data_IF_709026300043
#
_entry.id   IF_709026300043
#
_cell.length_a   1.000
_cell.length_b   1.000
_cell.length_c   1.000
_cell.angle_alpha   90.00
_cell.angle_beta   90.00
_cell.angle_gamma   90.00
#
_symmetry.space_group_name_H-M   'P 1'
#
loop_
_entity.id
_entity.type
_entity.pdbx_description
1 polymer ?
#
# COMPACT_ATOMS: atom_id res chain seq x y z
N UNK A 1 1.64 34.62 5.99
CA UNK A 1 1.83 33.66 5.34
C UNK A 1 2.04 32.38 6.45
N UNK A 2 0.94 31.51 7.04
CA UNK A 2 1.35 30.95 8.14
C UNK A 2 2.30 29.44 7.56
N UNK A 3 3.33 29.76 8.54
CA UNK A 3 4.30 28.10 8.36
C UNK A 3 3.17 27.41 9.06
N UNK A 4 2.60 26.27 8.20
CA UNK A 4 1.90 24.87 8.79
C UNK A 4 3.06 24.13 8.95
N UNK A 5 3.24 24.12 10.16
CA UNK A 5 4.08 23.34 11.08
C UNK A 5 4.11 21.93 10.55
N UNK A 6 4.77 21.00 9.87
CA UNK A 6 4.63 19.76 9.60
C UNK A 6 4.33 19.13 10.95
N UNK A 7 2.59 18.18 11.30
CA UNK A 7 2.75 17.68 12.02
C UNK A 7 2.50 16.01 11.58
N UNK A 8 3.74 15.75 11.89
CA UNK A 8 3.77 14.26 12.00
C UNK A 8 3.45 14.21 13.58
N UNK A 9 2.37 13.95 14.12
CA UNK A 9 2.56 14.16 15.33
C UNK A 9 2.78 13.31 16.15
N UNK A 10 3.59 11.93 15.90
CA UNK A 10 4.15 10.79 16.42
C UNK A 10 5.29 10.59 16.64
N UNK A 11 5.82 9.91 17.77
CA UNK A 11 6.86 9.03 17.92
C UNK A 11 6.63 7.82 16.78
N UNK A 12 7.49 7.55 16.10
CA UNK A 12 7.78 6.41 15.44
C UNK A 12 8.13 4.96 16.45
N UNK A 13 7.59 3.73 15.88
CA UNK A 13 7.29 2.47 16.73
C UNK A 13 9.15 2.68 17.47
N UNK A 14 9.02 2.12 18.23
CA UNK A 14 10.60 1.60 19.57
C UNK A 14 10.98 0.38 19.22
N UNK A 15 11.85 -0.57 18.88
CA UNK A 15 12.57 -1.58 18.86
C UNK A 15 12.07 -2.39 20.21
N UNK A 16 12.67 -1.44 21.47
CA UNK A 16 12.43 -2.08 23.20
C UNK A 16 10.78 -1.88 23.25
N UNK A 17 9.88 -3.05 23.45
CA UNK A 17 8.60 -3.05 24.04
C UNK A 17 7.44 -2.46 22.75
N UNK A 18 7.93 -2.60 21.51
CA UNK A 18 6.89 -2.27 20.07
C UNK A 18 5.69 -1.50 20.63
N UNK A 19 5.73 -0.22 21.10
CA UNK A 19 5.16 0.83 21.49
C UNK A 19 4.15 1.44 19.95
N UNK A 20 2.74 1.83 19.80
CA UNK A 20 2.17 2.02 17.93
C UNK A 20 2.50 3.52 18.35
N UNK A 21 3.31 4.58 18.66
CA UNK A 21 3.32 5.57 19.81
C UNK A 21 2.32 6.21 20.01
N UNK A 22 1.30 7.44 19.55
CA UNK A 22 0.07 7.99 20.20
C UNK A 22 -0.92 7.24 19.67
N UNK A 23 -0.91 6.67 19.08
CA UNK A 23 -2.57 5.62 18.55
C UNK A 23 -2.21 4.56 18.55
N UNK A 24 -3.17 3.92 19.41
CA UNK A 24 -3.20 2.27 20.32
C UNK A 24 -3.46 1.63 18.64
N UNK A 25 -2.57 0.91 18.41
CA UNK A 25 -2.88 -0.41 16.64
C UNK A 25 -2.49 0.51 15.90
N UNK A 26 -1.60 1.74 15.32
CA UNK A 26 -1.74 2.63 14.29
C UNK A 26 -0.82 3.72 13.98
N UNK A 27 -0.88 4.50 12.99
CA UNK A 27 -0.25 5.63 13.15
C UNK A 27 -1.35 6.71 13.31
N UNK A 28 -0.57 8.12 13.23
CA UNK A 28 -1.43 9.27 13.01
C UNK A 28 -2.55 8.81 11.73
N UNK A 29 -3.94 9.96 11.81
CA UNK A 29 -4.72 9.68 10.51
C UNK A 29 -3.66 9.84 9.29
N UNK A 30 -4.11 9.20 7.93
CA UNK A 30 -3.72 9.79 6.93
C UNK A 30 -4.44 10.79 6.21
N UNK A 31 -3.80 11.77 5.66
CA UNK A 31 -4.44 12.79 5.12
C UNK A 31 -4.01 12.85 3.56
N UNK A 32 -5.39 12.93 3.10
CA UNK A 32 -4.79 12.62 1.36
C UNK A 32 -5.96 13.74 1.31
N UNK A 33 -5.06 13.82 -0.61
CA UNK A 33 -6.45 15.06 -1.43
C UNK A 33 -7.24 14.36 -1.84
N UNK A 34 -8.27 14.77 -2.33
CA UNK A 34 -9.20 13.89 -3.33
C UNK A 34 -8.52 13.27 -4.69
N UNK A 35 -8.75 12.13 -5.01
CA UNK A 35 -8.05 11.50 -5.71
C UNK A 35 -8.28 12.63 -7.02
N UNK A 36 -7.22 12.41 -8.10
CA UNK A 36 -6.59 13.11 -8.97
C UNK A 36 -7.72 12.86 -10.23
N UNK A 37 -8.49 14.07 -10.85
CA UNK A 37 -9.11 13.52 -12.08
C UNK A 37 -8.33 14.00 -12.94
N UNK A 38 -8.64 13.40 -14.51
CA UNK A 38 -8.32 13.74 -15.72
C UNK A 38 -8.18 15.58 -16.14
N UNK A 39 -8.68 16.29 -14.98
CA UNK A 39 -9.31 18.11 -15.12
C UNK A 39 -8.27 18.22 -14.06
N UNK A 40 -7.62 17.81 -12.91
CA UNK A 40 -7.02 18.21 -12.65
C UNK A 40 -5.61 18.49 -12.55
N UNK A 41 -5.19 19.97 -12.54
CA UNK A 41 -4.25 20.57 -13.46
C UNK A 41 -2.93 19.89 -12.74
N UNK A 42 -2.18 20.44 -13.43
CA UNK A 42 -0.35 19.80 -13.25
C UNK A 42 0.20 19.80 -12.30
N UNK A 43 -0.28 20.36 -10.90
CA UNK A 43 0.78 20.95 -9.98
C UNK A 43 1.44 20.07 -9.24
N UNK A 44 1.68 18.68 -9.70
CA UNK A 44 1.93 17.42 -8.92
C UNK A 44 3.53 17.75 -9.98
N UNK A 45 4.57 17.35 -8.78
CA UNK A 45 5.75 16.95 -9.89
C UNK A 45 5.57 15.95 -9.75
N UNK A 46 6.62 15.66 -11.23
CA UNK A 46 6.65 14.44 -11.98
C UNK A 46 6.89 13.22 -11.00
N UNK A 47 6.63 12.36 -11.00
CA UNK A 47 6.40 10.80 -10.59
C UNK A 47 7.22 10.40 -11.36
N UNK A 48 8.63 9.94 -10.81
CA UNK A 48 9.63 9.06 -11.97
C UNK A 48 10.18 7.97 -10.84
N UNK A 49 10.84 7.47 -11.61
CA UNK A 49 11.04 6.00 -11.28
C UNK A 49 12.35 5.66 -10.19
N UNK A 50 12.46 4.93 -9.28
CA UNK A 50 13.42 5.26 -8.31
C UNK A 50 14.68 5.45 -9.23
N UNK A 51 15.64 6.06 -8.57
CA UNK A 51 16.95 6.23 -8.70
C UNK A 51 17.76 4.90 -7.35
N UNK A 52 18.19 3.87 -8.76
CA UNK A 52 18.81 2.98 -8.11
C UNK A 52 20.37 2.69 -7.71
N UNK A 53 20.91 3.71 -7.97
CA UNK A 53 22.20 4.28 -7.18
C UNK A 53 21.44 4.74 -5.32
N UNK A 54 20.61 5.42 -5.35
CA UNK A 54 19.97 6.00 -3.75
C UNK A 54 19.22 4.75 -3.42
N UNK A 55 19.01 3.37 -3.60
CA UNK A 55 18.02 2.18 -3.07
C UNK A 55 18.65 1.96 -1.76
N UNK A 56 18.25 2.18 -0.64
CA UNK A 56 19.04 0.99 0.23
C UNK A 56 19.03 -0.26 0.30
N UNK A 57 20.01 -1.32 0.01
CA UNK A 57 19.68 -2.43 0.27
C UNK A 57 20.77 -3.28 1.12
N UNK A 58 20.80 -2.45 2.72
CA UNK A 58 21.65 -2.59 3.54
C UNK A 58 20.49 -3.23 4.63
N UNK A 59 19.36 -2.23 4.63
CA UNK A 59 17.94 -3.05 5.40
C UNK A 59 17.38 -4.73 5.16
N UNK A 60 17.45 -5.22 6.36
CA UNK A 60 17.01 -6.30 5.90
C UNK A 60 15.34 -6.31 6.71
N UNK A 61 14.76 -7.18 5.71
CA UNK A 61 13.28 -7.65 6.31
C UNK A 61 12.75 -9.08 6.26
N UNK A 62 13.49 -9.94 7.24
CA UNK A 62 13.51 -11.56 7.33
C UNK A 62 11.98 -11.89 7.15
N UNK A 63 11.99 -12.75 6.51
CA UNK A 63 10.61 -13.79 6.11
C UNK A 63 9.84 -14.11 7.27
N UNK A 64 10.72 -14.58 8.02
CA UNK A 64 9.67 -15.37 9.17
C UNK A 64 10.48 -14.79 10.30
N UNK A 65 9.72 -14.39 11.46
CA UNK A 65 10.41 -13.65 12.62
C UNK A 65 9.72 -14.61 14.26
N UNK A 66 10.33 -14.57 15.27
CA UNK A 66 9.67 -15.02 16.38
C UNK A 66 8.36 -15.11 16.68
N UNK A 67 7.96 -16.31 17.09
CA UNK A 67 6.29 -16.50 17.81
C UNK A 67 6.06 -15.36 18.50
N UNK A 68 4.84 -14.56 18.44
CA UNK A 68 4.50 -13.67 19.38
C UNK A 68 4.35 -14.24 20.34
N UNK A 69 4.69 -12.98 21.69
CA UNK A 69 4.28 -13.69 22.85
C UNK A 69 3.18 -13.47 23.35
N UNK A 70 1.63 -12.88 22.99
CA UNK A 70 0.54 -13.14 23.84
C UNK A 70 -0.64 -12.88 22.33
N UNK A 71 -1.27 -13.39 22.53
CA UNK A 71 -2.66 -13.21 21.33
C UNK A 71 -2.96 -11.79 21.50
N UNK A 72 -3.12 -10.94 22.35
CA UNK A 72 -3.63 -9.82 22.45
C UNK A 72 -2.58 -8.81 21.82
N UNK A 73 -1.27 -8.93 21.71
CA UNK A 73 -0.12 -8.77 20.88
C UNK A 73 0.16 -9.08 19.54
N UNK A 74 -0.20 -9.85 19.11
CA UNK A 74 -0.78 -10.50 17.63
C UNK A 74 -1.40 -10.02 17.02
N UNK A 75 -3.08 -9.48 17.89
CA UNK A 75 -3.55 -8.77 17.25
C UNK A 75 -3.57 -7.51 16.84
N UNK A 76 -3.05 -6.88 18.20
CA UNK A 76 -2.09 -5.51 17.96
C UNK A 76 -1.79 -5.09 16.78
N UNK A 77 -0.68 -5.90 16.85
CA UNK A 77 0.48 -6.57 15.38
C UNK A 77 -0.28 -6.16 14.13
N UNK A 78 -0.72 -7.28 14.14
CA UNK A 78 -1.79 -7.29 12.38
C UNK A 78 -3.30 -6.29 12.16
N UNK A 79 -3.60 -5.93 13.08
CA UNK A 79 -4.36 -4.59 13.18
C UNK A 79 -3.79 -3.20 12.44
N UNK A 80 -2.59 -3.55 13.23
CA UNK A 80 -1.66 -2.00 12.82
C UNK A 80 -1.05 -2.66 11.15
N UNK A 81 -0.70 -3.75 10.88
CA UNK A 81 -0.39 -3.86 9.34
C UNK A 81 -1.56 -3.91 8.29
N UNK A 82 -2.70 -4.18 9.06
CA UNK A 82 -3.55 -3.97 7.83
C UNK A 82 -3.76 -2.64 8.15
N UNK A 83 -4.05 -1.64 9.00
CA UNK A 83 -4.25 -0.33 8.75
C UNK A 83 -3.03 0.64 8.14
N UNK A 84 -1.92 0.41 8.73
CA UNK A 84 -0.63 0.99 8.20
C UNK A 84 -0.71 0.79 6.32
N UNK A 85 -0.67 -0.62 6.28
CA UNK A 85 -0.07 -1.77 4.89
C UNK A 85 -1.29 -0.85 4.08
N UNK A 86 -2.64 -1.05 4.36
CA UNK A 86 -3.62 -0.37 3.46
C UNK A 86 -3.52 1.67 3.59
N UNK A 87 -3.34 2.18 4.40
CA UNK A 87 -2.90 3.95 4.38
C UNK A 87 -1.80 3.81 3.07
N UNK A 88 -0.65 3.49 3.22
CA UNK A 88 0.11 3.23 2.38
C UNK A 88 0.40 3.42 0.86
N UNK A 89 -1.01 1.95 0.99
CA UNK A 89 -1.22 1.36 -0.41
C UNK A 89 -2.31 3.11 -0.83
N UNK A 90 -2.77 3.72 -0.39
CA UNK A 90 -3.39 4.61 -0.72
C UNK A 90 -2.67 5.49 -1.55
N UNK A 91 -1.95 6.22 -0.67
CA UNK A 91 -0.63 6.92 -1.07
C UNK A 91 0.38 6.66 -2.55
N UNK A 92 0.20 5.26 -2.15
CA UNK A 92 0.87 4.60 -3.94
C UNK A 92 -0.16 4.26 -5.19
N UNK A 93 -1.62 4.22 -4.57
CA UNK A 93 -2.54 4.68 -5.52
C UNK A 93 -2.35 6.05 -6.39
N UNK A 94 -2.57 6.76 -4.81
CA UNK A 94 -2.45 8.54 -5.59
C UNK A 94 -1.40 8.70 -6.76
N UNK A 95 -0.04 8.18 -6.10
CA UNK A 95 0.98 8.70 -6.90
C UNK A 95 1.10 7.73 -8.60
N UNK A 96 0.45 6.40 -8.14
CA UNK A 96 0.32 5.87 -9.19
C UNK A 96 -0.47 6.31 -10.30
N UNK A 97 -1.51 7.22 -9.96
CA UNK A 97 -3.05 7.88 -10.92
C UNK A 97 -1.85 8.62 -11.54
N UNK A 98 -1.25 9.51 -10.49
CA UNK A 98 -0.82 10.87 -11.54
C UNK A 98 0.44 10.09 -12.39
N UNK A 99 1.50 8.96 -12.13
CA UNK A 99 1.92 8.51 -12.70
C UNK A 99 1.80 8.24 -14.61
N UNK A 100 0.12 7.75 -14.30
CA UNK A 100 -0.66 7.18 -15.38
C UNK A 100 -1.25 8.25 -16.52
N UNK A 101 -1.74 9.57 -15.54
CA UNK A 101 -1.79 10.69 -16.23
C UNK A 101 -0.60 11.33 -16.92
N UNK A 102 0.52 11.00 -16.21
CA UNK A 102 1.58 12.10 -16.90
C UNK A 102 2.11 11.16 -18.24
N UNK A 103 1.93 9.80 -18.41
CA UNK A 103 2.55 8.98 -19.36
C UNK A 103 1.24 8.92 -20.40
N UNK A 104 0.22 9.76 -20.30
CA UNK A 104 -0.57 10.02 -21.39
C UNK A 104 -0.55 11.15 -21.75
N UNK A 105 0.20 12.41 -21.34
CA UNK A 105 0.13 13.58 -21.40
C UNK A 105 1.67 13.76 -22.35
N UNK A 106 2.68 13.05 -21.83
CA UNK A 106 3.90 13.17 -22.08
C UNK A 106 4.36 12.67 -23.62
N UNK A 107 5.18 13.11 -24.31
CA UNK A 107 5.53 12.49 -25.46
C UNK A 107 6.28 11.32 -24.93
N UNK A 108 7.14 11.03 -24.28
CA UNK A 108 7.98 9.43 -24.07
C UNK A 108 7.38 9.39 -22.98
N UNK A 109 6.58 8.14 -22.80
CA UNK A 109 5.91 7.33 -21.80
C UNK A 109 7.04 6.60 -20.62
N UNK A 110 7.87 6.83 -21.10
CA UNK A 110 8.91 6.02 -20.77
C UNK A 110 9.17 5.39 -18.89
N UNK A 111 9.33 7.35 -18.63
CA UNK A 111 9.66 7.12 -17.14
C UNK A 111 8.46 6.52 -16.36
N UNK A 112 7.17 7.28 -16.94
CA UNK A 112 6.00 6.94 -16.20
C UNK A 112 5.74 5.55 -16.07
N UNK A 113 5.64 4.47 -17.03
CA UNK A 113 5.81 3.31 -17.16
C UNK A 113 6.92 2.62 -16.23
N UNK A 114 7.81 3.29 -16.07
CA UNK A 114 8.58 2.65 -14.89
C UNK A 114 8.35 3.19 -13.71
N UNK A 115 7.58 4.29 -13.82
CA UNK A 115 7.24 4.96 -12.03
C UNK A 115 6.17 4.07 -11.61
N UNK A 116 5.32 3.25 -12.69
CA UNK A 116 3.97 2.55 -12.34
C UNK A 116 4.43 1.27 -11.93
N UNK A 117 5.62 1.02 -12.83
CA UNK A 117 6.14 -0.39 -12.22
C UNK A 117 6.65 -1.02 -11.30
N UNK A 118 7.43 0.23 -10.15
CA UNK A 118 8.33 0.24 -9.35
C UNK A 118 6.86 0.59 -8.00
N UNK A 119 5.87 1.17 -8.10
CA UNK A 119 4.75 1.67 -7.53
C UNK A 119 3.93 0.23 -7.52
N UNK A 120 3.50 -0.40 -8.63
CA UNK A 120 3.17 -1.69 -8.74
C UNK A 120 3.98 -2.99 -7.56
N UNK A 121 5.02 -3.08 -7.89
CA UNK A 121 5.74 -3.69 -7.26
C UNK A 121 5.40 -3.76 -5.36
N UNK A 122 5.59 -2.21 -5.18
CA UNK A 122 5.25 -1.77 -3.65
C UNK A 122 4.18 -1.68 -3.86
N UNK A 123 2.84 -1.88 -4.23
CA UNK A 123 1.50 -2.18 -4.17
C UNK A 123 1.50 -3.78 -3.22
N UNK A 124 2.13 -4.88 -4.87
CA UNK A 124 2.20 -6.06 -4.29
C UNK A 124 2.60 -6.32 -3.13
N UNK A 125 3.76 -5.49 -2.85
CA UNK A 125 4.34 -6.10 -1.47
C UNK A 125 3.50 -5.23 -0.03
N UNK A 126 2.79 -4.44 -0.34
CA UNK A 126 1.84 -3.95 0.53
C UNK A 126 0.84 -5.14 0.44
N UNK A 127 0.24 -6.06 -0.15
CA UNK A 127 -0.78 -6.66 -0.66
C UNK A 127 -0.11 -8.07 0.78
N UNK A 128 1.10 -8.18 0.44
CA UNK A 128 1.52 -9.66 1.34
C UNK A 128 2.00 -9.22 2.87
N UNK A 129 2.14 -7.77 2.83
CA UNK A 129 2.21 -7.40 4.41
C UNK A 129 0.99 -7.22 5.34
N UNK A 130 -0.03 -6.39 4.71
CA UNK A 130 -1.38 -6.81 5.16
C UNK A 130 -2.39 -8.22 4.94
N UNK A 131 -1.88 -8.51 4.44
CA UNK A 131 -2.32 -9.87 4.62
C UNK A 131 -1.19 -10.88 5.06
N UNK A 132 -0.30 -10.77 5.99
CA UNK A 132 0.64 -11.36 6.57
C UNK A 132 0.17 -11.98 7.87
N UNK A 133 -0.62 -11.54 8.28
CA UNK A 133 -1.59 -12.11 9.32
C UNK A 133 -2.28 -13.63 9.44
N UNK A 134 -2.04 -14.42 10.02
CA UNK A 134 -2.93 -15.96 10.40
C UNK A 134 -4.15 -15.68 9.99
N UNK A 135 -4.69 -16.54 9.38
CA UNK A 135 -6.29 -16.81 9.12
C UNK A 135 -7.52 -16.68 10.06
N UNK A 136 -7.25 -17.33 11.43
CA UNK A 136 -8.05 -16.75 12.72
C UNK A 136 -7.60 -15.63 13.13
N UNK A 137 -6.56 -14.86 13.13
CA UNK A 137 -6.65 -13.37 13.21
C UNK A 137 -7.57 -12.22 12.07
N UNK A 138 -7.61 -12.83 10.99
CA UNK A 138 -7.98 -12.04 9.85
C UNK A 138 -9.86 -12.87 10.42
N UNK A 139 -10.31 -13.99 10.46
CA UNK A 139 -11.40 -14.17 10.79
C UNK A 139 -11.96 -13.56 12.28
N UNK A 140 -11.41 -13.22 12.94
CA UNK A 140 -11.84 -13.27 14.35
C UNK A 140 -11.47 -11.57 14.86
N UNK A 141 -10.35 -10.87 14.22
CA UNK A 141 -10.49 -9.30 14.24
C UNK A 141 -10.93 -8.69 12.81
N UNK A 142 -9.69 -9.24 11.93
CA UNK A 142 -10.11 -7.79 10.90
C UNK A 142 -11.36 -8.67 10.46
N UNK A 143 -11.85 -9.29 10.18
CA UNK A 143 -13.37 -9.03 8.97
C UNK A 143 -14.31 -9.18 10.04
N UNK A 144 -14.85 -8.91 11.44
CA UNK A 144 -15.49 -8.66 11.70
C UNK A 144 -15.26 -7.55 11.78
N UNK A 145 -14.72 -6.85 11.90
CA UNK A 145 -14.71 -5.24 12.57
C UNK A 145 -15.10 -4.30 10.80
N UNK A 146 -14.79 -4.95 10.11
CA UNK A 146 -15.20 -4.47 8.30
C UNK A 146 -16.24 -4.33 8.36
N UNK A 147 -16.91 -5.67 8.56
CA UNK A 147 -18.46 -6.60 8.77
C UNK A 147 -19.35 -5.24 9.68
N UNK A 148 -18.69 -4.78 10.74
CA UNK A 148 -19.11 -3.68 11.33
C UNK A 148 -19.63 -2.27 10.75
N UNK A 149 -18.48 -2.22 10.12
CA UNK A 149 -19.24 -0.66 9.50
C UNK A 149 -19.83 -0.89 8.24
N UNK A 150 -19.72 -2.23 7.41
CA UNK A 150 -21.01 -2.14 6.50
C UNK A 150 -20.45 -4.19 6.16
N UNK A 151 -21.76 -4.79 6.11
CA UNK A 151 -21.97 -6.15 5.66
C UNK A 151 -21.47 -6.73 4.21
N UNK A 152 -21.35 -6.00 3.36
CA UNK A 152 -20.85 -5.56 2.21
C UNK A 152 -19.32 -5.17 1.65
N UNK A 153 -18.77 -4.43 2.86
CA UNK A 153 -17.56 -3.70 2.97
C UNK A 153 -16.32 -4.62 1.79
N UNK A 154 -15.75 -3.66 0.92
CA UNK A 154 -15.07 -4.12 -0.04
C UNK A 154 -13.79 -3.19 -0.55
N UNK A 155 -12.29 -3.50 -0.73
CA UNK A 155 -11.79 -2.83 -1.04
C UNK A 155 -12.04 -2.18 -2.45
N UNK A 156 -13.11 -2.43 -3.01
CA UNK A 156 -13.48 -1.44 -4.48
C UNK A 156 -14.20 -0.36 -3.77
N UNK A 157 -14.35 -0.35 -2.49
CA UNK A 157 -14.91 1.08 -2.34
C UNK A 157 -13.66 2.19 -2.01
N UNK A 158 -12.68 1.90 -2.28
CA UNK A 158 -11.55 2.94 -1.98
C UNK A 158 -11.55 4.20 -3.25
N UNK A 159 -11.80 5.25 -2.97
CA UNK A 159 -11.51 6.19 -3.70
C UNK A 159 -10.41 6.76 -4.79
N UNK A 160 -9.21 5.95 -3.98
CA UNK A 160 -7.78 6.15 -4.63
C UNK A 160 -7.68 4.90 -5.65
N UNK A 161 -8.45 4.06 -5.49
CA UNK A 161 -8.53 2.69 -6.51
C UNK A 161 -8.79 3.43 -8.15
N UNK A 162 -10.21 4.21 -7.70
CA UNK A 162 -10.72 4.34 -9.01
C UNK A 162 -10.17 4.99 -10.39
N UNK A 163 -8.97 5.59 -9.89
CA UNK A 163 -8.25 5.95 -11.22
C UNK A 163 -7.28 5.21 -12.01
N UNK A 164 -6.57 4.32 -10.84
CA UNK A 164 -5.88 2.74 -11.18
C UNK A 164 -6.61 1.91 -11.80
N UNK A 165 -7.69 1.67 -11.19
CA UNK A 165 -8.67 0.59 -11.09
C UNK A 165 -8.42 -0.29 -12.85
N UNK A 166 -8.38 0.94 -13.89
CA UNK A 166 -8.00 0.03 -15.06
C UNK A 166 -6.96 -0.28 -15.56
N UNK A 167 -5.61 0.13 -15.64
CA UNK A 167 -4.48 -0.37 -15.04
C UNK A 167 -4.45 -1.84 -14.24
N UNK A 168 -4.80 -1.54 -13.16
CA UNK A 168 -4.95 -2.87 -12.39
C UNK A 168 -5.49 -3.95 -12.58
N UNK A 169 -6.61 -3.47 -13.14
CA UNK A 169 -7.42 -4.75 -13.68
C UNK A 169 -6.97 -5.48 -15.16
N UNK A 170 -5.91 -4.99 -15.57
CA UNK A 170 -5.05 -5.22 -16.58
C UNK A 170 -5.62 -5.14 -17.74
N UNK A 171 -6.32 -3.74 -18.06
CA UNK A 171 -6.70 -3.67 -19.14
C UNK A 171 -5.75 -2.47 -19.96
N UNK A 172 -5.54 -3.28 -21.27
CA UNK A 172 -4.00 -2.97 -22.26
C UNK A 172 -4.06 -1.44 -21.89
N UNK A 173 -3.24 -0.97 -21.75
CA UNK A 173 -2.71 1.03 -22.13
C UNK A 173 -2.44 0.85 -23.45
N UNK A 174 -2.26 2.46 -23.80
CA UNK A 174 -1.84 2.98 -25.26
C UNK A 174 -0.68 2.59 -25.63
N UNK A 175 -0.18 2.36 -24.92
CA UNK A 175 2.02 1.96 -24.75
C UNK A 175 2.34 0.48 -24.89
N UNK A 176 1.07 -0.32 -25.63
CA UNK A 176 2.11 -1.13 -25.84
C UNK A 176 3.40 -1.72 -26.84
N UNK A 177 3.85 -2.91 -26.80
CA UNK A 177 4.75 -2.88 -27.33
C UNK A 177 6.31 -2.53 -27.61
N UNK A 178 6.27 -2.07 -26.04
CA UNK A 178 7.68 -1.16 -25.45
C UNK A 178 8.16 -2.59 -24.37
N UNK A 179 9.14 -2.31 -23.81
CA UNK A 179 10.51 -2.68 -22.85
C UNK A 179 9.28 -2.68 -21.48
N UNK A 180 9.38 -1.51 -21.37
CA UNK A 180 8.58 -0.84 -19.91
C UNK A 180 7.39 -1.29 -19.88
N UNK A 181 6.45 -1.13 -21.25
CA UNK A 181 5.48 -1.58 -20.78
C UNK A 181 5.15 -3.47 -20.44
N UNK A 182 5.98 -3.89 -21.07
CA UNK A 182 6.18 -5.37 -20.95
C UNK A 182 6.13 -5.74 -19.27
N UNK A 183 6.99 -5.27 -18.99
CA UNK A 183 8.03 -5.39 -17.03
C UNK A 183 6.54 -4.48 -16.43
N UNK A 184 5.75 -3.46 -17.00
CA UNK A 184 4.58 -3.14 -15.97
C UNK A 184 3.34 -4.16 -16.22
N UNK A 185 3.39 -4.58 -17.11
CA UNK A 185 2.52 -5.65 -17.55
C UNK A 185 2.67 -7.14 -16.71
N UNK A 186 3.91 -7.69 -16.53
CA UNK A 186 4.19 -8.34 -15.31
C UNK A 186 4.12 -8.14 -14.16
N UNK A 187 4.10 -7.03 -13.38
CA UNK A 187 3.83 -6.61 -12.63
C UNK A 187 2.61 -6.49 -12.02
N UNK A 188 1.67 -6.17 -12.68
CA UNK A 188 0.04 -6.23 -12.51
C UNK A 188 -0.37 -7.46 -12.97
N UNK A 189 0.23 -8.21 -13.23
CA UNK A 189 0.03 -9.86 -13.70
C UNK A 189 0.56 -10.60 -11.97
N UNK A 190 1.56 -10.57 -11.68
CA UNK A 190 2.13 -10.52 -10.30
C UNK A 190 1.20 -10.41 -9.06
N UNK A 191 0.56 -9.34 -9.04
CA UNK A 191 -0.15 -8.37 -8.13
C UNK A 191 -1.52 -9.24 -8.21
N UNK A 192 -2.03 -9.60 -9.48
CA UNK A 192 -2.91 -10.57 -9.68
C UNK A 192 -2.63 -12.07 -8.82
N UNK A 193 -1.62 -12.31 -9.26
CA UNK A 193 -1.59 -13.93 -8.41
C UNK A 193 -1.08 -13.94 -7.20
N UNK A 194 -0.80 -12.72 -6.54
CA UNK A 194 -0.75 -12.45 -5.34
C UNK A 194 -2.08 -12.26 -4.53
N UNK A 195 -2.94 -11.14 -4.99
CA UNK A 195 -4.28 -11.25 -4.66
C UNK A 195 -5.13 -12.27 -4.96
N UNK A 196 -4.96 -13.35 -5.81
CA UNK A 196 -5.55 -14.30 -5.95
C UNK A 196 -5.26 -15.17 -4.54
N UNK A 197 -3.75 -15.57 -4.51
CA UNK A 197 -3.46 -16.39 -3.46
C UNK A 197 -3.95 -15.57 -1.81
N UNK A 198 -3.74 -14.14 -1.56
CA UNK A 198 -4.27 -13.81 -0.48
C UNK A 198 -5.44 -14.16 -0.43
N UNK A 199 -6.64 -14.13 -1.40
CA UNK A 199 -8.01 -14.38 -1.22
C UNK A 199 -8.20 -15.63 -0.94
N UNK A 200 -7.68 -16.45 -1.16
CA UNK A 200 -7.37 -18.15 -0.94
C UNK A 200 -7.04 -18.26 0.53
N UNK A 201 -6.40 -17.43 0.89
CA UNK A 201 -5.63 -17.37 1.94
C UNK A 201 -6.60 -17.60 3.50
N UNK A 202 -7.14 -16.30 2.98
CA UNK A 202 -7.91 -15.25 3.92
C UNK A 202 -9.47 -15.16 4.18
N UNK A 203 -9.89 -15.91 2.59
CA UNK A 203 -11.30 -16.16 2.93
C UNK A 203 -11.54 -17.58 1.64
N UNK A 204 -11.22 -18.76 2.45
CA UNK A 204 -11.48 -19.81 1.89
C UNK A 204 -12.54 -20.57 1.70
N UNK A 205 -12.82 -20.65 0.62
CA UNK A 205 -14.32 -21.03 -0.07
C UNK A 205 -14.55 -19.49 -0.88
N UNK A 206 -14.20 -18.17 -1.34
CA UNK A 206 -14.12 -17.79 -2.38
C UNK A 206 -15.05 -16.77 -2.20
N UNK A 207 -15.94 -16.44 -0.56
CA UNK A 207 -17.16 -15.76 -0.83
C UNK A 207 -16.77 -14.52 -0.12
N UNK A 208 -16.40 -13.69 -0.96
CA UNK A 208 -16.20 -12.13 -0.75
C UNK A 208 -17.71 -11.47 0.12
N UNK A 209 -17.32 -10.68 1.06
CA UNK A 209 -18.58 -10.10 1.73
C UNK A 209 -19.88 -9.72 0.86
N UNK A 210 -18.99 -9.04 -0.18
CA UNK A 210 -19.90 -8.61 -1.04
C UNK A 210 -20.53 -9.65 -1.94
N UNK A 211 -20.17 -10.94 -2.08
CA UNK A 211 -20.84 -12.24 -2.35
C UNK A 211 -21.88 -12.84 -1.77
N UNK A 212 -21.48 -12.71 -0.29
CA UNK A 212 -22.11 -12.88 0.96
C UNK A 212 -23.42 -11.94 0.94
N UNK A 213 -23.18 -10.89 0.79
CA UNK A 213 -24.41 -9.43 0.93
C UNK A 213 -25.26 -9.60 -0.45
N UNK A 214 -25.02 -9.87 -1.90
CA UNK A 214 -25.64 -9.41 -3.11
C UNK A 214 -27.15 -9.95 -3.05
N UNK A 215 -27.40 -10.71 -1.55
CA UNK A 215 -29.06 -11.07 -1.86
C UNK A 215 -29.64 -10.17 -0.86
N UNK A 216 -29.36 -9.34 -0.23
CA UNK A 216 -30.25 -8.63 0.20
C UNK A 216 -30.36 -7.24 0.83
N UNK A 217 -29.19 -6.27 0.18
CA UNK A 217 -28.91 -4.90 0.01
C UNK A 217 -27.62 -4.30 -0.36
N UNK A 218 -27.78 -3.70 -1.28
CA UNK A 218 -26.49 -3.20 -1.59
C UNK A 218 -26.68 -1.39 -1.43
N UNK A 219 -26.32 -0.84 -0.63
CA UNK A 219 -26.11 0.53 -0.50
C UNK A 219 -25.62 1.29 -2.05
N UNK A 220 -26.31 1.91 -2.40
CA UNK A 220 -26.24 2.09 -3.99
C UNK A 220 -25.93 3.37 -4.36
N UNK A 221 -25.30 4.04 -3.03
CA UNK A 221 -24.20 5.38 -2.91
C UNK A 221 -22.96 5.20 -3.04
N UNK A 222 -21.75 5.44 -4.41
CA UNK A 222 -21.03 5.29 -4.24
C UNK A 222 -20.18 6.60 -2.99
N UNK A 223 -20.84 7.63 -3.12
CA UNK A 223 -19.68 8.53 -1.73
C UNK A 223 -20.33 8.05 -0.51
N UNK A 224 -21.06 7.08 -0.05
CA UNK A 224 -21.35 7.03 1.41
C UNK A 224 -20.29 5.33 1.46
N UNK A 225 -20.02 4.72 0.80
CA UNK A 225 -19.41 3.42 0.62
C UNK A 225 -17.75 4.38 0.29
N UNK A 226 -17.58 5.62 -0.08
CA UNK A 226 -15.56 5.83 -0.14
C UNK A 226 -15.55 6.86 1.11
N UNK A 227 -16.51 7.07 2.07
CA UNK A 227 -16.76 7.50 3.18
C UNK A 227 -16.61 6.91 4.14
N UNK A 228 -16.65 5.52 4.32
CA UNK A 228 -17.17 4.16 5.34
C UNK A 228 -15.57 3.96 5.07
N UNK A 229 -15.64 3.61 3.59
CA UNK A 229 -14.00 2.66 3.71
C UNK A 229 -12.98 4.15 4.41
N UNK A 230 -12.66 5.58 3.80
CA UNK A 230 -11.93 6.42 4.31
C UNK A 230 -11.84 6.23 5.87
N UNK A 231 -13.31 6.32 6.60
CA UNK A 231 -13.54 6.28 8.28
C UNK A 231 -12.67 5.23 8.47
N UNK A 232 -13.19 4.14 8.07
CA UNK A 232 -12.26 2.71 8.35
C UNK A 232 -11.12 2.47 8.78
N UNK A 233 -10.52 3.15 7.69
CA UNK A 233 -8.47 3.32 7.70
C UNK A 233 -7.98 4.30 7.85
N UNK A 234 -9.12 5.54 8.76
CA UNK A 234 -8.60 6.47 9.56
C UNK A 234 -7.66 7.32 8.01
N UNK A 235 -8.47 7.42 7.33
CA UNK A 235 -8.53 8.37 6.38
C UNK A 235 -9.07 10.00 6.35
N UNK A 236 -8.65 11.05 5.75
CA UNK A 236 -9.02 12.29 6.09
C UNK A 236 -8.98 12.71 4.64
N UNK A 237 -9.48 13.47 3.97
CA UNK A 237 -9.83 13.79 2.85
C UNK A 237 -9.79 15.90 2.60
N UNK A 238 -8.40 16.21 2.49
CA UNK A 238 -8.05 17.48 2.81
C UNK A 238 -7.00 17.75 1.78
N UNK A 239 -7.08 19.48 1.25
CA UNK A 239 -6.15 19.65 0.43
C UNK A 239 -4.69 19.75 1.09
N UNK A 240 -4.00 19.22 0.39
CA UNK A 240 -2.68 18.64 0.93
C UNK A 240 -1.90 18.35 -0.28
N UNK A 241 -0.60 19.08 0.16
CA UNK A 241 0.40 19.14 -1.05
C UNK A 241 1.36 17.90 -1.14
N UNK A 242 2.29 18.09 -2.67
CA UNK A 242 3.02 16.92 -2.53
C UNK A 242 3.73 16.29 -1.45
N UNK A 243 4.52 17.30 -0.77
CA UNK A 243 5.69 17.49 0.46
C UNK A 243 5.29 16.80 0.86
N UNK A 244 3.62 16.95 1.39
CA UNK A 244 2.78 16.38 2.87
C UNK A 244 2.45 14.71 2.89
N UNK A 245 1.76 14.44 1.29
CA UNK A 245 1.49 13.29 0.86
C UNK A 245 2.75 12.51 1.26
N UNK A 246 3.56 12.85 0.55
CA UNK A 246 5.46 11.88 0.25
C UNK A 246 5.93 11.85 1.79
N UNK A 247 5.67 12.73 3.07
CA UNK A 247 5.85 12.73 3.99
C UNK A 247 5.74 12.20 4.70
N UNK A 248 4.22 11.51 4.74
CA UNK A 248 3.08 10.81 5.52
C UNK A 248 3.22 9.31 4.63
N UNK A 249 3.67 8.85 3.49
CA UNK A 249 3.86 7.98 2.63
C UNK A 249 5.37 7.63 3.44
N UNK A 250 5.98 8.08 3.52
CA UNK A 250 7.53 8.13 4.06
C UNK A 250 7.45 7.70 5.23
N UNK A 251 7.11 8.43 6.27
CA UNK A 251 6.78 7.82 7.69
C UNK A 251 6.02 6.55 7.74
N UNK A 252 4.73 6.39 6.96
CA UNK A 252 4.26 4.88 7.12
C UNK A 252 5.45 3.89 6.58
N UNK A 253 6.26 4.01 5.25
CA UNK A 253 7.40 3.18 4.71
C UNK A 253 8.37 2.95 6.07
N UNK A 254 8.74 3.77 6.61
CA UNK A 254 9.82 3.79 7.81
C UNK A 254 9.03 2.38 9.02
N UNK A 255 7.97 2.68 9.50
CA UNK A 255 6.66 2.21 10.44
C UNK A 255 6.72 0.41 10.00
N UNK A 256 6.84 0.47 8.68
CA UNK A 256 6.67 -0.73 7.80
C UNK A 256 7.84 -1.48 7.71
N UNK A 257 9.23 -1.27 7.30
CA UNK A 257 10.12 -1.75 7.45
C UNK A 257 10.91 -1.88 8.89
N UNK A 258 10.69 -0.84 10.08
CA UNK A 258 10.90 -1.50 11.58
C UNK A 258 10.08 -2.34 11.75
N UNK A 259 8.83 -2.72 11.14
CA UNK A 259 7.95 -3.80 12.30
C UNK A 259 8.47 -4.96 11.60
N UNK A 260 8.75 -4.99 10.12
CA UNK A 260 9.10 -6.45 9.24
C UNK A 260 10.76 -6.50 9.65
N UNK A 261 11.67 -5.72 10.24
CA UNK A 261 12.75 -6.37 10.73
C UNK A 261 12.87 -6.28 12.20
N UNK A 262 11.93 -6.15 12.92
CA UNK A 262 11.90 -6.36 14.42
C UNK A 262 10.94 -7.78 14.34
N UNK A 263 9.91 -8.10 13.76
CA UNK A 263 8.93 -9.36 13.88
C UNK A 263 8.86 -10.17 12.43
N UNK A 264 9.63 -9.74 11.52
CA UNK A 264 9.48 -10.76 10.37
C UNK A 264 8.34 -10.60 10.00
N UNK A 265 8.20 -10.82 8.52
CA UNK A 265 6.70 -10.81 7.86
C UNK A 265 6.04 -11.60 8.30
N UNK A 266 6.37 -12.97 8.44
CA UNK A 266 5.26 -14.27 8.82
C UNK A 266 6.28 -14.22 10.08
N UNK A 267 5.48 -13.60 11.49
CA UNK A 267 5.93 -13.83 12.90
C UNK A 267 5.68 -15.55 13.32
N UNK A 268 6.36 -15.93 13.76
CA UNK A 268 5.70 -17.14 14.28
C UNK A 268 5.84 -18.97 12.98
N UNK A 269 6.25 -18.16 11.70
CA UNK A 269 5.83 -19.08 10.82
C UNK A 269 6.51 -20.83 10.77
N UNK A 270 5.93 -21.76 11.11
CA UNK A 270 6.49 -22.98 11.03
C UNK A 270 6.19 -23.59 9.32
N UNK A 271 7.05 -24.62 8.98
CA UNK A 271 7.36 -25.01 7.93
C UNK A 271 5.93 -25.84 7.29
N UNK A 272 5.21 -26.33 8.25
CA UNK A 272 3.67 -26.62 7.66
C UNK A 272 2.85 -25.95 7.37
N UNK A 273 2.90 -24.74 8.03
CA UNK A 273 1.83 -23.30 7.61
C UNK A 273 2.56 -22.86 6.19
N UNK A 274 3.99 -22.84 6.13
CA UNK A 274 4.09 -22.19 5.03
C UNK A 274 3.95 -23.58 3.72
N UNK A 275 4.11 -24.93 3.80
CA UNK A 275 3.63 -25.69 2.93
C UNK A 275 2.30 -25.39 2.73
N UNK A 276 1.16 -25.19 3.86
CA UNK A 276 -0.01 -24.93 3.38
C UNK A 276 -0.87 -23.89 2.88
N UNK A 277 -0.15 -22.60 2.54
CA UNK A 277 -0.17 -21.73 1.61
C UNK A 277 -0.95 -22.20 0.58
N UNK A 278 -1.62 -21.18 -0.18
CA UNK A 278 -2.02 -21.48 -1.72
C UNK A 278 -1.14 -21.73 -2.58
N UNK A 279 -1.35 -21.85 -3.53
CA UNK A 279 0.25 -22.42 -4.62
C UNK A 279 0.80 -21.29 -5.18
N UNK A 280 -0.18 -20.27 -5.55
CA UNK A 280 -0.30 -18.89 -5.70
C UNK A 280 1.01 -18.25 -5.09
N UNK A 281 0.89 -18.20 -3.67
CA UNK A 281 1.44 -17.47 -2.45
C UNK A 281 3.18 -18.07 -2.41
N UNK A 282 2.78 -19.57 -2.73
CA UNK A 282 4.27 -20.49 -2.67
C UNK A 282 4.80 -20.33 -4.25
N UNK A 283 4.57 -20.04 -5.26
CA UNK A 283 5.24 -19.49 -6.64
C UNK A 283 6.53 -18.49 -6.12
N UNK A 284 8.03 -19.34 -6.95
CA UNK A 284 9.01 -18.65 -7.49
C UNK A 284 8.68 -16.78 -7.25
N UNK A 285 8.33 -16.70 -7.72
CA UNK A 285 8.32 -14.99 -8.04
C UNK A 285 7.20 -14.26 -7.18
N UNK A 286 6.61 -14.74 -6.07
CA UNK A 286 5.86 -14.19 -4.71
C UNK A 286 7.05 -13.95 -3.80
N UNK A 287 8.12 -15.23 -3.83
CA UNK A 287 8.86 -15.74 -2.62
C UNK A 287 9.98 -14.45 -3.03
N UNK A 288 10.24 -14.26 -4.42
CA UNK A 288 10.92 -13.12 -4.41
C UNK A 288 10.72 -11.36 -3.80
N UNK A 289 9.45 -10.95 -4.37
CA UNK A 289 8.67 -10.52 -3.40
C UNK A 289 8.71 -9.82 -1.88
N UNK A 290 8.21 -11.44 -1.20
CA UNK A 290 8.89 -11.23 0.23
C UNK A 290 10.07 -11.37 0.76
N UNK A 291 11.38 -12.06 -0.14
CA UNK A 291 12.65 -11.77 0.13
C UNK A 291 13.25 -10.07 -0.31
N UNK A 292 12.67 -9.64 -1.30
CA UNK A 292 13.28 -8.01 -1.54
C UNK A 292 12.10 -7.15 -1.24
N UNK A 293 11.57 -7.84 0.26
CA UNK A 293 10.24 -6.49 0.87
C UNK A 293 10.88 -5.09 0.91
N UNK A 294 12.33 -5.14 1.57
CA UNK A 294 13.05 -3.55 2.25
C UNK A 294 13.39 -3.06 0.77
N UNK A 295 13.17 -3.71 -0.34
CA UNK A 295 14.19 -3.42 -1.86
C UNK A 295 13.16 -2.64 -2.12
N UNK A 296 11.73 -3.34 -1.87
CA UNK A 296 10.73 -2.07 -2.98
C UNK A 296 10.35 -1.20 -1.77
N UNK A 297 10.22 -1.28 -0.78
CA UNK A 297 9.96 -0.60 0.43
C UNK A 297 11.24 0.99 -0.20
N UNK A 298 12.20 0.40 -0.09
CA UNK A 298 13.45 1.55 -0.43
C UNK A 298 13.10 2.63 -1.48
N UNK A 299 12.99 1.28 -2.58
CA UNK A 299 12.25 2.10 -3.93
C UNK A 299 11.08 3.32 -4.24
N UNK A 300 10.31 3.16 -3.62
CA UNK A 300 9.27 3.93 -3.45
C UNK A 300 10.09 5.13 -2.21
N UNK A 301 10.94 5.05 -1.31
CA UNK A 301 11.07 5.95 -0.18
C UNK A 301 12.19 6.82 -1.15
N UNK A 302 12.57 6.42 -2.17
CA UNK A 302 13.51 7.05 -3.42
C UNK A 302 12.54 7.74 -4.21
N UNK A 303 12.06 7.23 -4.73
CA UNK A 303 10.66 7.70 -5.70
C UNK A 303 10.13 9.19 -4.71
N UNK A 304 9.60 8.64 -4.21
CA UNK A 304 9.06 9.76 -3.03
C UNK A 304 9.99 10.75 -2.78
N UNK A 305 11.24 10.71 -2.20
CA UNK A 305 12.15 11.61 -1.92
C UNK A 305 11.84 12.35 -2.98
N UNK A 306 12.52 12.02 -4.59
CA UNK A 306 12.50 12.50 -5.94
C UNK A 306 11.65 14.07 -5.91
N UNK A 307 10.34 13.12 -5.54
CA UNK A 307 8.96 14.08 -5.42
C UNK A 307 9.27 15.39 -4.78
N UNK A 308 10.40 16.06 -3.70
CA UNK A 308 10.45 16.67 -2.74
C UNK A 308 10.92 18.06 -3.85
N UNK A 309 10.26 19.17 -4.02
CA UNK A 309 10.89 20.08 -5.15
C UNK A 309 12.04 20.30 -4.33
N UNK A 310 13.13 20.43 -5.35
CA UNK A 310 14.68 20.84 -4.94
C UNK A 310 14.28 22.02 -4.98
N UNK A 311 14.42 22.41 -3.51
CA UNK A 311 14.83 24.03 -2.58
C UNK A 311 15.78 24.58 -3.89
N UNK A 312 16.05 25.22 -4.94
CA UNK A 312 16.84 26.06 -5.43
C UNK A 312 16.66 27.20 -5.02
N UNK A 313 18.15 26.97 -3.97
CA UNK A 313 18.95 28.13 -3.50
C UNK A 313 18.75 29.27 -4.61
N UNK A 314 18.05 30.28 -4.90
CA UNK A 314 18.15 31.48 -5.57
C UNK A 314 19.22 32.06 -4.45
N UNK A 315 20.39 31.66 -4.67
CA UNK A 315 21.44 32.70 -4.24
C UNK A 315 21.07 34.17 -4.88
N UNK A 316 20.71 34.86 -4.84
CA UNK A 316 20.37 36.32 -5.23
C UNK A 316 21.72 37.00 -5.10
N UNK A 317 21.79 37.77 -6.38
CA UNK A 317 23.52 37.82 -6.61
C UNK A 317 23.93 39.11 -5.59
#
# INVERSE_FOLDING_TARGET
MNTRVHRTVTELPVPDGWDFGDFPYGLEPLTLPEPPTPESGDGMPDVLPADETLVDRSTVCPRAGAALSTTDFSHQLFWFRWITGHQATFAVWQLTAHALHQARTRSDPAPSLRAMTDLTDAYTSMLLYTSSCPADVYGTVIRPSMYLQHRSFSGTWAPDFVPVRGLLRGRKPEWENTPESERLQHAVRTYHTVHAGVAAKLVPGGRSLLQESAAETTPTHPETQALLYDHYFLTLRAPVGTVELVDQLRSRLRAISLDVATNGLYPGLTPEEDEAFPHELRSTEVRRYEKDFALALSRIDVAARQLKPKVLHTTAP
#
